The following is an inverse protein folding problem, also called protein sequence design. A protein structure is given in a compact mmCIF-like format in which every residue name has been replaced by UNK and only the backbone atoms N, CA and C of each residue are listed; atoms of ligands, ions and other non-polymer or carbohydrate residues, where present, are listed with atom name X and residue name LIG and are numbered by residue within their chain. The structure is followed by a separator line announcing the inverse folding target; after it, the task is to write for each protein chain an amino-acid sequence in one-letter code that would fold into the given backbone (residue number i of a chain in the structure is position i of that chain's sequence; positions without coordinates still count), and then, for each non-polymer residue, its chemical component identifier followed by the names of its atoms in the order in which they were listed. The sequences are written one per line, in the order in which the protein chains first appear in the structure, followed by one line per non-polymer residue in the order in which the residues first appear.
data_IF_825975478878
#
_entry.id   IF_825975478878
#
_cell.length_a   1.000
_cell.length_b   1.000
_cell.length_c   1.000
_cell.angle_alpha   90.00
_cell.angle_beta   90.00
_cell.angle_gamma   90.00
#
_symmetry.space_group_name_H-M   'P 1'
#
loop_
_entity.id
_entity.type
_entity.pdbx_description
1 polymer ?
#
# COMPACT_ATOMS: atom_id res chain seq x y z
N UNK A 1 -10.23 -11.26 45.08
CA UNK A 1 -9.78 -11.92 44.31
C UNK A 1 -9.41 -10.61 43.12
N UNK A 2 -10.24 -10.05 42.66
CA UNK A 2 -9.83 -8.45 41.48
C UNK A 2 -8.39 -7.97 41.78
N UNK A 3 -8.32 -7.97 43.00
CA UNK A 3 -7.17 -6.92 43.11
C UNK A 3 -5.62 -7.78 42.98
N UNK A 4 -6.08 -9.23 43.41
CA UNK A 4 -4.72 -9.95 43.17
C UNK A 4 -4.22 -10.23 41.48
N UNK A 5 -5.38 -10.25 40.60
CA UNK A 5 -5.69 -10.44 39.12
C UNK A 5 -5.23 -9.62 38.73
N UNK A 6 -5.83 -7.91 39.05
CA UNK A 6 -5.19 -6.54 38.91
C UNK A 6 -3.39 -6.48 38.61
N UNK A 7 -2.92 -7.12 40.17
CA UNK A 7 -1.71 -7.00 40.03
C UNK A 7 -0.64 -7.73 39.49
N UNK A 8 -1.42 -9.19 38.93
CA UNK A 8 -0.67 -9.97 37.92
C UNK A 8 -0.64 -9.51 36.64
N UNK A 9 -1.68 -8.97 36.49
CA UNK A 9 -2.13 -8.33 34.78
C UNK A 9 -0.73 -6.79 34.82
N UNK A 10 -0.69 -6.05 35.81
CA UNK A 10 0.09 -4.91 36.21
C UNK A 10 1.86 -5.51 35.92
N UNK A 11 2.11 -6.69 36.50
CA UNK A 11 2.88 -7.15 36.60
C UNK A 11 4.10 -8.20 35.32
N UNK A 12 2.68 -8.59 34.22
CA UNK A 12 3.03 -9.09 33.19
C UNK A 12 2.92 -8.06 31.96
N UNK A 13 2.66 -7.07 31.96
CA UNK A 13 2.16 -5.61 31.64
C UNK A 13 3.83 -4.93 31.63
N UNK A 14 4.27 -5.14 32.50
CA UNK A 14 5.54 -4.43 33.10
C UNK A 14 6.47 -5.00 32.68
N UNK A 15 6.71 -6.11 32.79
CA UNK A 15 7.74 -7.15 32.03
C UNK A 15 7.82 -7.17 30.53
N UNK A 16 6.55 -7.40 29.96
CA UNK A 16 6.99 -7.27 28.84
C UNK A 16 7.14 -5.74 27.76
N UNK A 17 6.83 -4.85 28.55
CA UNK A 17 7.22 -3.16 28.28
C UNK A 17 8.97 -2.65 28.70
N UNK A 18 9.28 -3.72 29.30
CA UNK A 18 10.90 -3.95 29.56
C UNK A 18 11.13 -5.03 28.71
N UNK A 19 10.66 -5.98 28.59
CA UNK A 19 11.49 -6.95 27.62
C UNK A 19 11.01 -6.17 25.84
N UNK A 20 10.24 -5.35 25.58
CA UNK A 20 10.85 -4.87 24.49
C UNK A 20 11.12 -3.65 24.44
N UNK A 21 11.45 -2.86 25.40
CA UNK A 21 12.35 -1.69 25.32
C UNK A 21 13.76 -2.25 24.88
N UNK A 22 14.28 -3.22 25.80
CA UNK A 22 15.68 -4.12 25.73
C UNK A 22 15.61 -4.21 24.39
N UNK A 23 14.97 -5.15 23.58
CA UNK A 23 14.47 -5.54 22.19
C UNK A 23 14.40 -4.70 21.13
N UNK A 24 14.30 -3.46 21.33
CA UNK A 24 13.29 -2.34 20.27
C UNK A 24 14.26 -2.11 19.18
N UNK A 25 15.80 -1.83 19.35
CA UNK A 25 16.64 -1.89 18.06
C UNK A 25 16.58 -3.14 17.15
N UNK A 26 17.20 -4.21 17.77
CA UNK A 26 17.10 -5.79 17.14
C UNK A 26 15.65 -5.59 16.12
N UNK A 27 14.65 -5.43 17.04
CA UNK A 27 13.12 -5.09 16.38
C UNK A 27 13.16 -4.53 15.18
N UNK A 28 13.44 -3.21 15.41
CA UNK A 28 13.25 -2.61 14.06
C UNK A 28 14.13 -2.23 13.27
N UNK A 29 15.12 -2.83 13.48
CA UNK A 29 16.23 -3.34 12.42
C UNK A 29 16.02 -4.59 11.54
N UNK A 30 15.46 -5.56 12.04
CA UNK A 30 14.57 -7.14 11.70
C UNK A 30 13.24 -6.38 10.49
N UNK A 31 12.70 -5.70 11.39
CA UNK A 31 11.29 -5.54 10.61
C UNK A 31 11.97 -4.13 9.60
N UNK A 32 12.68 -3.03 9.46
CA UNK A 32 13.33 -2.82 8.14
C UNK A 32 14.30 -3.18 7.54
N UNK A 33 14.62 -4.32 7.78
CA UNK A 33 15.08 -5.44 6.68
C UNK A 33 14.06 -6.10 5.76
N UNK A 34 13.35 -6.59 6.65
CA UNK A 34 12.00 -7.23 6.18
C UNK A 34 10.74 -6.80 5.07
N UNK A 35 10.66 -5.26 5.45
CA UNK A 35 10.32 -4.17 4.40
C UNK A 35 11.16 -3.66 3.66
N UNK A 36 12.17 -3.96 3.29
CA UNK A 36 13.26 -3.88 2.61
C UNK A 36 13.21 -4.89 1.39
N UNK A 37 13.12 -6.05 1.97
CA UNK A 37 13.26 -7.13 1.27
C UNK A 37 11.90 -7.33 0.77
N UNK A 38 10.30 -6.93 1.13
CA UNK A 38 8.92 -7.00 0.37
C UNK A 38 9.11 -6.27 -0.72
N UNK A 39 9.82 -5.16 -0.23
CA UNK A 39 9.91 -3.69 -1.47
C UNK A 39 10.70 -4.17 -2.36
N UNK A 40 11.91 -4.99 -2.63
CA UNK A 40 12.08 -5.17 -3.52
C UNK A 40 11.67 -6.36 -4.52
N UNK A 41 11.40 -7.45 -3.51
CA UNK A 41 9.94 -8.79 -4.16
C UNK A 41 9.29 -7.87 -5.26
N UNK A 42 8.37 -6.78 -4.19
CA UNK A 42 6.91 -6.55 -5.17
C UNK A 42 7.25 -5.94 -6.59
N UNK A 43 8.61 -4.66 -6.25
CA UNK A 43 8.66 -3.75 -7.57
C UNK A 43 9.70 -4.62 -8.72
N UNK A 44 10.34 -5.85 -8.13
CA UNK A 44 10.50 -7.00 -9.18
C UNK A 44 9.57 -7.44 -9.69
N UNK A 45 8.29 -7.77 -9.37
CA UNK A 45 7.26 -8.48 -9.58
C UNK A 45 6.63 -7.42 -10.36
N UNK A 46 6.12 -6.16 -10.16
CA UNK A 46 6.00 -5.09 -10.75
C UNK A 46 6.78 -4.85 -12.34
N UNK A 47 7.94 -5.10 -12.58
CA UNK A 47 8.69 -5.27 -13.52
C UNK A 47 8.97 -6.23 -14.48
N UNK A 48 8.45 -7.41 -13.53
CA UNK A 48 8.53 -8.75 -14.25
C UNK A 48 7.10 -8.35 -14.85
N UNK A 49 5.71 -8.32 -14.36
CA UNK A 49 4.68 -8.19 -15.09
C UNK A 49 4.48 -7.32 -16.26
N UNK A 50 5.38 -6.13 -16.09
CA UNK A 50 5.53 -5.11 -17.03
C UNK A 50 6.17 -5.63 -18.23
N UNK A 51 6.28 -6.60 -18.37
CA UNK A 51 7.70 -7.20 -19.49
C UNK A 51 6.80 -7.50 -20.74
N UNK A 52 5.42 -7.74 -20.12
CA UNK A 52 4.02 -8.38 -20.44
C UNK A 52 3.09 -7.50 -21.19
N UNK A 53 2.94 -6.34 -20.39
CA UNK A 53 1.68 -5.52 -19.73
C UNK A 53 1.79 -4.25 -20.53
N UNK A 54 0.40 -3.20 -20.70
CA UNK A 54 0.47 -2.12 -20.56
C UNK A 54 0.07 -1.77 -19.29
N UNK A 55 0.29 -0.40 -19.38
CA UNK A 55 -0.14 0.76 -18.01
C UNK A 55 -1.78 0.06 -17.63
N UNK A 56 -2.48 0.09 -18.46
CA UNK A 56 -3.86 -0.23 -18.17
C UNK A 56 -4.02 -1.39 -17.41
N UNK A 57 -3.45 -2.80 -18.22
CA UNK A 57 -3.10 -4.12 -17.18
C UNK A 57 -2.17 -4.11 -16.16
N UNK A 58 -1.21 -3.04 -15.95
CA UNK A 58 -0.55 -3.08 -14.76
C UNK A 58 -1.45 -2.58 -13.91
N UNK A 59 -2.68 -1.54 -13.48
CA UNK A 59 -3.44 -0.93 -12.97
C UNK A 59 -4.17 -1.71 -12.17
N UNK A 60 -5.18 -2.49 -13.33
CA UNK A 60 -5.86 -3.99 -13.82
C UNK A 60 -5.87 -5.08 -12.62
N UNK A 61 -4.51 -5.14 -12.84
CA UNK A 61 -3.38 -6.25 -12.18
C UNK A 61 -3.55 -5.64 -10.53
N UNK A 62 -3.43 -4.61 -10.16
CA UNK A 62 -3.05 -3.78 -8.92
C UNK A 62 -4.09 -4.17 -8.08
N UNK A 63 -5.50 -3.73 -8.99
CA UNK A 63 -6.80 -3.73 -8.46
C UNK A 63 -7.10 -5.24 -8.21
N UNK A 64 -7.35 -6.09 -8.79
CA UNK A 64 -7.01 -7.40 -8.68
C UNK A 64 -6.42 -8.17 -7.61
N UNK A 65 -5.56 -7.76 -7.30
CA UNK A 65 -4.48 -8.59 -6.14
C UNK A 65 -4.99 -7.97 -5.25
N UNK A 66 -5.19 -6.13 -5.17
CA UNK A 66 -5.98 -5.88 -3.94
C UNK A 66 -7.05 -6.37 -3.29
N UNK A 67 -7.87 -6.81 -4.33
CA UNK A 67 -9.34 -7.07 -3.59
C UNK A 67 -9.06 -8.47 -2.89
N UNK A 68 -7.95 -9.04 -2.50
CA UNK A 68 -7.77 -10.49 -2.00
C UNK A 68 -6.71 -9.53 -0.73
N UNK A 69 -6.36 -8.61 -0.77
CA UNK A 69 -5.55 -7.51 0.74
C UNK A 69 -6.47 -7.74 1.59
N UNK A 70 -5.92 -7.82 3.04
CA UNK A 70 -6.94 -7.47 4.41
C UNK A 70 -6.02 -6.58 5.27
N UNK A 71 -4.60 -6.40 4.62
CA UNK A 71 -3.97 -5.96 5.81
C UNK A 71 -3.40 -5.14 5.40
N UNK A 72 -2.62 -3.92 6.03
CA UNK A 72 -2.35 -2.72 5.48
C UNK A 72 -1.00 -2.82 4.94
N UNK A 73 -0.07 -4.29 5.51
CA UNK A 73 1.10 -4.39 4.46
C UNK A 73 1.10 -4.50 3.26
N UNK A 74 -0.15 -5.80 2.87
CA UNK A 74 -0.87 -5.75 1.42
C UNK A 74 -0.70 -4.96 0.42
N UNK A 75 -1.63 -4.02 1.14
CA UNK A 75 -1.88 -2.63 0.09
C UNK A 75 -0.95 -2.29 -0.16
N UNK A 76 0.31 -1.45 1.19
CA UNK A 76 1.42 -0.76 0.79
C UNK A 76 2.33 -1.84 -0.48
N UNK A 77 2.32 -3.63 -0.55
CA UNK A 77 3.05 -3.93 -1.36
C UNK A 77 2.63 -4.08 -3.15
N UNK A 78 0.77 -3.93 -2.93
CA UNK A 78 0.37 -3.69 -4.47
C UNK A 78 0.96 -2.28 -4.76
N UNK A 79 0.96 -1.07 -3.70
CA UNK A 79 1.16 0.11 -4.47
C UNK A 79 2.69 0.19 -4.80
N UNK A 80 3.61 -0.83 -4.38
CA UNK A 80 4.89 -0.99 -4.90
C UNK A 80 4.89 -1.91 -5.98
N UNK A 81 4.29 -3.05 -5.98
CA UNK A 81 4.26 -3.49 -7.59
C UNK A 81 3.31 -2.43 -8.80
N UNK A 82 1.88 -1.76 -8.43
CA UNK A 82 2.17 -0.82 -9.40
C UNK A 82 2.74 0.13 -9.79
N UNK A 83 3.39 0.63 -8.40
CA UNK A 83 4.52 1.52 -9.38
C UNK A 83 5.62 1.08 -10.14
N UNK A 84 6.28 -0.01 -10.03
CA UNK A 84 7.22 -0.38 -10.60
C UNK A 84 6.66 -0.67 -11.68
N UNK A 85 5.46 -1.25 -12.26
CA UNK A 85 4.79 -1.73 -13.40
C UNK A 85 4.47 -0.58 -14.19
N UNK A 86 3.59 0.04 -13.66
CA UNK A 86 3.81 1.73 -14.61
C UNK A 86 5.08 2.05 -15.20
N UNK A 87 5.71 2.33 -14.20
CA UNK A 87 7.44 2.89 -14.41
C UNK A 87 8.13 1.88 -15.80
N UNK A 88 7.85 0.53 -15.97
CA UNK A 88 8.39 -0.18 -17.19
C UNK A 88 7.53 -1.01 -18.34
N UNK A 89 6.34 -0.48 -18.32
CA UNK A 89 5.09 -0.83 -18.96
C UNK A 89 4.86 -0.18 -20.12
N UNK A 90 4.80 -0.64 -21.00
CA UNK A 90 4.18 -0.42 -22.49
C UNK A 90 3.14 0.97 -22.46
N UNK A 91 3.21 2.01 -22.95
CA UNK A 91 1.87 3.41 -22.85
C UNK A 91 0.82 2.55 -23.51
N UNK A 92 -0.16 2.46 -22.77
CA UNK A 92 -1.79 2.77 -23.01
C UNK A 92 -2.56 4.17 -23.57
N UNK A 93 -2.91 3.85 -24.30
CA UNK A 93 -3.72 5.42 -25.44
C UNK A 93 -4.79 5.70 -24.08
N UNK A 94 -4.41 7.02 -23.99
CA UNK A 94 -5.55 7.82 -22.54
C UNK A 94 -5.45 7.28 -21.33
N UNK A 95 -4.19 6.67 -21.07
CA UNK A 95 -4.10 6.25 -19.39
C UNK A 95 -3.85 7.12 -18.49
N UNK A 96 -3.66 8.22 -19.19
CA UNK A 96 -3.86 9.65 -17.81
C UNK A 96 -4.88 10.53 -18.66
N UNK A 97 -5.63 9.91 -19.47
CA UNK A 97 -6.61 11.25 -19.90
C UNK A 97 -7.69 11.47 -18.72
N UNK A 98 -7.86 12.82 -18.30
CA UNK A 98 -8.55 13.04 -17.34
C UNK A 98 -8.38 12.42 -15.91
N UNK A 99 -6.81 12.30 -15.74
CA UNK A 99 -6.55 11.95 -14.45
C UNK A 99 -6.08 13.85 -13.41
N UNK A 100 -6.61 13.85 -12.73
CA UNK A 100 -6.41 14.73 -11.59
C UNK A 100 -4.83 15.12 -12.30
N UNK A 101 -4.27 16.08 -11.46
CA UNK A 101 -2.76 16.72 -11.80
C UNK A 101 -2.20 16.27 -9.79
N UNK A 102 -1.16 15.64 -9.90
CA UNK A 102 -0.72 15.72 -8.57
C UNK A 102 -0.81 17.00 -7.55
N UNK A 103 -0.91 16.91 -6.21
CA UNK A 103 -1.60 18.05 -5.38
C UNK A 103 -1.23 17.68 -3.66
N UNK A 104 -0.44 18.81 -3.19
CA UNK A 104 -0.38 18.18 -1.55
C UNK A 104 -1.71 17.93 -1.04
N UNK A 105 -2.50 18.92 -1.44
CA UNK A 105 -3.74 19.04 -0.54
C UNK A 105 -4.97 18.79 -1.74
N UNK A 106 -5.65 17.69 -1.74
CA UNK A 106 -6.88 17.10 -2.69
C UNK A 106 -8.03 18.22 -3.10
N UNK A 107 -8.58 18.46 -3.96
CA UNK A 107 -9.85 19.10 -4.27
C UNK A 107 -10.91 18.70 -4.18
N UNK A 108 -12.01 19.10 -3.66
CA UNK A 108 -13.36 18.52 -3.74
C UNK A 108 -13.37 17.64 -5.39
N UNK A 109 -12.65 18.12 -6.49
CA UNK A 109 -13.12 17.17 -7.63
C UNK A 109 -12.26 15.91 -7.69
N UNK A 110 -10.95 16.41 -6.97
CA UNK A 110 -9.89 15.60 -7.29
C UNK A 110 -10.82 14.04 -5.99
N UNK A 111 -10.97 14.25 -5.06
CA UNK A 111 -11.79 13.34 -3.74
C UNK A 111 -12.99 12.81 -4.48
N UNK A 112 -13.55 13.32 -5.50
CA UNK A 112 -14.54 13.31 -6.03
C UNK A 112 -14.47 12.05 -7.25
N UNK A 113 -13.20 12.37 -8.11
CA UNK A 113 -12.47 11.22 -8.72
C UNK A 113 -12.14 9.73 -8.43
N UNK A 114 -11.58 10.26 -7.42
CA UNK A 114 -10.83 9.25 -6.35
C UNK A 114 -11.78 8.05 -5.58
N UNK A 115 -12.90 8.37 -5.29
CA UNK A 115 -14.00 8.00 -4.93
C UNK A 115 -14.99 7.23 -5.85
N UNK A 116 -15.56 7.74 -6.83
CA UNK A 116 -16.26 7.51 -8.43
C UNK A 116 -15.10 6.42 -9.07
N UNK A 117 -14.13 6.28 -9.32
CA UNK A 117 -12.80 5.68 -9.36
C UNK A 117 -13.10 4.18 -8.99
N UNK A 118 -13.20 4.24 -7.67
CA UNK A 118 -13.67 3.28 -6.57
C UNK A 118 -14.79 2.44 -6.74
N UNK A 119 -15.80 2.75 -7.03
CA UNK A 119 -17.41 2.91 -6.66
C UNK A 119 -18.08 1.70 -6.83
N UNK A 120 -17.43 1.32 -8.12
CA UNK A 120 -18.21 -0.41 -8.63
C UNK A 120 -16.99 -1.47 -8.68
N UNK A 121 -15.76 -1.15 -7.60
CA UNK A 121 -14.54 -1.91 -7.86
C UNK A 121 -14.73 -3.35 -7.16
N UNK A 122 -15.36 -3.47 -5.91
CA UNK A 122 -15.25 -4.64 -4.65
C UNK A 122 -14.47 -4.46 -4.50
N UNK A 123 -13.89 -3.23 -3.78
CA UNK A 123 -12.46 -3.36 -3.67
C UNK A 123 -12.32 -2.64 -2.25
N UNK A 124 -11.85 -2.80 -1.00
CA UNK A 124 -11.76 -2.15 -0.11
C UNK A 124 -11.23 -0.38 -0.56
N UNK A 125 -12.35 0.29 -0.26
CA UNK A 125 -12.12 1.90 -0.60
C UNK A 125 -10.97 2.91 -0.15
N UNK A 126 -10.08 2.24 1.29
CA UNK A 126 -9.02 3.20 1.50
C UNK A 126 -8.15 2.30 0.31
N UNK A 127 -8.01 1.11 0.20
CA UNK A 127 -6.90 0.67 -0.59
C UNK A 127 -6.87 1.37 -2.44
N UNK A 128 -8.27 1.12 -2.47
CA UNK A 128 -8.71 1.12 -4.09
C UNK A 128 -8.22 3.16 -4.42
N UNK A 129 -8.64 4.08 -3.53
CA UNK A 129 -8.18 5.09 -3.62
C UNK A 129 -6.25 5.53 -3.16
N UNK A 130 -5.83 4.78 -2.53
CA UNK A 130 -4.41 4.73 -2.93
C UNK A 130 -3.58 4.22 -3.79
N UNK A 131 -4.09 3.06 -4.63
CA UNK A 131 -3.33 2.55 -6.07
C UNK A 131 -3.92 3.79 -7.03
N UNK A 132 -5.41 4.48 -6.87
CA UNK A 132 -5.39 5.64 -7.74
C UNK A 132 -5.01 6.64 -7.49
N UNK A 133 -4.07 7.12 -6.58
CA UNK A 133 -3.29 8.20 -6.31
C UNK A 133 -1.96 7.93 -6.84
N UNK A 134 -1.20 6.37 -6.70
CA UNK A 134 -0.37 6.21 -7.51
C UNK A 134 -0.43 6.56 -9.18
N UNK A 135 -1.76 6.00 -9.26
CA UNK A 135 -2.02 6.74 -11.10
C UNK A 135 -1.80 8.05 -11.21
N UNK A 136 -2.54 8.84 -10.24
CA UNK A 136 -2.56 10.38 -10.65
C UNK A 136 -0.54 11.04 -10.37
N UNK A 137 0.07 10.51 -9.11
CA UNK A 137 1.14 10.69 -9.30
C UNK A 137 2.57 10.30 -10.52
N UNK A 138 2.12 9.14 -10.78
CA UNK A 138 2.18 8.48 -12.33
C UNK A 138 2.21 9.58 -13.38
N UNK A 139 1.11 9.82 -13.62
CA UNK A 139 0.45 10.20 -14.61
C UNK A 139 0.93 12.25 -14.60
N UNK A 140 1.63 12.58 -13.49
CA UNK A 140 1.64 14.40 -13.20
C UNK A 140 3.16 14.53 -12.94
N UNK A 141 3.92 13.33 -13.49
CA UNK A 141 5.52 13.30 -14.12
C UNK A 141 5.30 13.53 -15.30
#
# INVERSE_FOLDING_TARGET
MFKKILWLVVLISSIAIIAFWLNKEQWLKDFNQQRQQQTALFMQKGAEFASTADQRQCLTQGFKQLGKCFAFDCTLDQGLFLKSCLANAEPSVGFCAGVPVYQEKLTKDDKAWLKDGCWNKNLNGEGCRFLLKQKIYFCSK
#
